data_IF_018688946731
#
_entry.id   IF_018688946731
#
_cell.length_a   1.000
_cell.length_b   1.000
_cell.length_c   1.000
_cell.angle_alpha   90.00
_cell.angle_beta   90.00
_cell.angle_gamma   90.00
#
_symmetry.space_group_name_H-M   'P 1'
#
loop_
_entity.id
_entity.type
_entity.pdbx_description
1 polymer ?
#
# COMPACT_ATOMS: atom_id res chain seq x y z
N UNK A 1 17.13 23.88 60.80
CA UNK A 1 15.95 22.93 60.59
C UNK A 1 15.71 22.93 59.11
N UNK A 2 16.52 22.22 58.47
CA UNK A 2 16.36 22.09 56.68
C UNK A 2 15.19 21.03 56.51
N UNK A 3 14.32 21.97 55.48
CA UNK A 3 13.44 21.01 54.94
C UNK A 3 14.33 20.91 53.04
N UNK A 4 14.04 19.20 52.94
CA UNK A 4 14.06 19.33 51.21
C UNK A 4 13.82 17.86 51.42
N UNK A 5 12.47 17.69 50.66
CA UNK A 5 12.01 16.54 50.31
C UNK A 5 12.59 15.45 49.66
N UNK A 6 12.06 14.20 49.35
CA UNK A 6 12.45 12.48 48.70
C UNK A 6 12.41 13.20 47.69
N UNK A 7 13.55 12.65 46.51
CA UNK A 7 13.94 12.08 45.27
C UNK A 7 12.65 10.69 45.22
N UNK A 8 11.59 11.03 44.53
CA UNK A 8 10.87 9.45 44.11
C UNK A 8 11.70 9.16 43.06
N UNK A 9 11.75 8.37 43.52
CA UNK A 9 12.62 6.59 41.63
C UNK A 9 11.91 6.55 41.18
N UNK A 10 11.75 7.92 40.13
CA UNK A 10 11.05 7.04 39.04
C UNK A 10 11.33 5.85 38.31
N UNK A 11 10.98 4.80 38.17
CA UNK A 11 11.18 2.93 37.86
C UNK A 11 10.91 3.51 36.70
N UNK A 12 12.05 3.31 35.69
CA UNK A 12 11.70 3.22 34.38
C UNK A 12 11.06 2.08 34.19
N UNK A 13 10.03 2.07 33.25
CA UNK A 13 9.45 0.95 32.41
C UNK A 13 11.06 0.89 31.49
N UNK A 14 11.77 -0.02 31.02
CA UNK A 14 12.13 -0.81 30.39
C UNK A 14 11.76 -0.34 28.60
N UNK A 15 11.85 0.46 28.33
CA UNK A 15 11.12 1.26 26.88
C UNK A 15 12.05 -0.38 26.06
N UNK A 16 10.84 -1.15 25.69
CA UNK A 16 11.45 -1.95 25.38
C UNK A 16 12.00 -1.51 23.21
N UNK A 17 13.36 -1.51 23.35
CA UNK A 17 14.36 -0.54 22.56
C UNK A 17 14.10 -1.74 20.87
N UNK A 18 13.46 -0.84 20.18
CA UNK A 18 13.18 -1.33 18.91
C UNK A 18 15.26 -1.52 17.99
N UNK A 19 15.83 -3.39 18.16
CA UNK A 19 17.32 -3.64 17.91
C UNK A 19 17.00 -2.71 16.15
N UNK A 20 18.26 -2.24 16.10
CA UNK A 20 18.48 -1.90 14.93
C UNK A 20 19.53 -2.93 14.18
N UNK A 21 20.17 -4.08 14.60
CA UNK A 21 20.74 -4.44 13.80
C UNK A 21 20.94 -6.23 14.27
N UNK A 22 20.76 -7.64 13.49
CA UNK A 22 21.18 -8.20 14.18
C UNK A 22 22.34 -9.39 13.26
N UNK A 23 22.70 -10.63 13.59
CA UNK A 23 23.64 -10.78 12.97
C UNK A 23 23.37 -12.47 13.16
N UNK A 24 23.53 -13.12 12.04
CA UNK A 24 22.86 -14.60 11.33
C UNK A 24 24.90 -15.19 10.51
N UNK A 25 24.72 -16.24 9.81
CA UNK A 25 25.42 -16.98 9.66
C UNK A 25 26.34 -16.09 8.38
N UNK A 26 25.30 -15.68 7.63
CA UNK A 26 25.88 -15.16 6.58
C UNK A 26 26.62 -13.80 6.66
N UNK A 27 26.34 -13.50 7.98
CA UNK A 27 27.19 -12.03 8.55
C UNK A 27 26.04 -11.17 9.21
N UNK A 28 26.37 -9.68 9.36
CA UNK A 28 25.36 -8.98 9.83
C UNK A 28 24.49 -8.05 8.81
N UNK A 29 23.03 -7.96 9.50
CA UNK A 29 22.31 -7.22 8.71
C UNK A 29 22.06 -5.99 9.86
N UNK A 30 21.74 -4.64 9.20
CA UNK A 30 21.61 -3.61 9.95
C UNK A 30 20.51 -2.47 9.10
N UNK A 31 19.65 -2.23 9.67
CA UNK A 31 18.91 -1.29 9.32
C UNK A 31 19.40 0.15 9.01
N UNK A 32 19.04 0.40 8.02
CA UNK A 32 19.50 1.84 7.33
C UNK A 32 18.09 2.48 7.48
N UNK A 33 18.54 3.68 8.14
CA UNK A 33 17.61 4.88 8.81
C UNK A 33 17.79 6.19 7.62
N UNK A 34 18.76 6.05 6.72
CA UNK A 34 18.82 7.00 5.16
C UNK A 34 18.12 6.18 4.60
N UNK A 35 17.46 4.98 4.31
CA UNK A 35 16.94 4.39 3.18
C UNK A 35 15.05 4.60 4.07
N UNK A 36 14.69 4.78 4.55
CA UNK A 36 13.14 4.82 5.09
C UNK A 36 12.56 5.28 4.33
N UNK A 37 11.28 4.94 4.08
CA UNK A 37 10.46 5.03 3.27
C UNK A 37 8.88 5.79 4.28
N UNK A 38 8.48 6.71 4.15
CA UNK A 38 7.53 7.08 5.43
C UNK A 38 6.46 7.94 4.64
N UNK A 39 5.49 8.57 5.62
CA UNK A 39 4.87 9.76 5.11
C UNK A 39 5.82 11.32 5.52
N UNK A 40 5.76 12.27 4.47
CA UNK A 40 6.45 13.13 4.37
C UNK A 40 6.31 13.99 5.84
N UNK A 41 5.76 14.13 6.54
CA UNK A 41 5.66 14.53 7.81
C UNK A 41 6.40 13.85 9.20
N UNK A 42 6.66 12.30 8.59
CA UNK A 42 6.96 11.69 9.64
C UNK A 42 6.24 11.11 10.96
N UNK A 43 5.22 12.11 11.19
CA UNK A 43 4.80 11.81 12.00
C UNK A 43 4.24 10.54 12.40
N UNK A 44 4.61 9.69 13.27
CA UNK A 44 3.86 8.26 13.77
C UNK A 44 2.27 7.92 13.14
N UNK A 45 1.86 6.62 12.38
CA UNK A 45 0.39 6.66 12.33
C UNK A 45 -0.24 5.92 13.49
N UNK A 46 -0.94 7.06 14.05
CA UNK A 46 -1.99 5.76 14.88
C UNK A 46 -2.71 4.72 14.30
N UNK A 47 -2.42 3.38 14.17
CA UNK A 47 -2.58 2.29 13.89
C UNK A 47 -4.25 1.75 13.98
N UNK A 48 -4.70 2.10 15.80
CA UNK A 48 -5.78 1.57 16.54
C UNK A 48 -7.33 2.01 15.19
N UNK A 49 -7.57 1.07 14.93
CA UNK A 49 -8.80 0.36 14.27
C UNK A 49 -8.54 1.13 12.65
N UNK A 50 -7.38 0.92 12.56
CA UNK A 50 -7.42 1.39 10.45
C UNK A 50 -7.07 0.27 10.10
N UNK A 51 -6.75 0.17 8.85
CA UNK A 51 -6.03 -0.56 7.75
C UNK A 51 -4.53 -1.10 8.08
N UNK A 52 -4.22 -2.02 7.49
CA UNK A 52 -3.31 -2.33 7.72
C UNK A 52 -2.52 -1.63 6.57
N UNK A 53 -0.71 -1.32 6.93
CA UNK A 53 -0.26 -0.68 6.01
C UNK A 53 0.35 -1.35 5.01
N UNK A 54 0.07 -1.30 3.85
CA UNK A 54 0.98 -2.78 2.64
C UNK A 54 1.72 -2.08 2.14
N UNK A 55 2.81 -2.72 1.45
CA UNK A 55 4.01 -2.10 0.30
C UNK A 55 3.99 -3.22 -0.98
N UNK A 56 4.04 -2.40 -2.16
CA UNK A 56 4.32 -3.57 -3.12
C UNK A 56 5.56 -2.62 -4.05
N UNK A 57 6.44 -3.47 -4.58
CA UNK A 57 7.65 -3.17 -5.65
C UNK A 57 6.83 -3.14 -7.03
N UNK A 58 7.80 -2.71 -7.71
CA UNK A 58 7.76 -2.86 -9.17
C UNK A 58 9.02 -2.68 -9.94
N UNK A 59 9.68 -3.12 -10.77
CA UNK A 59 10.76 -2.89 -11.72
C UNK A 59 9.70 -2.24 -12.47
N UNK A 60 10.20 -1.06 -13.44
CA UNK A 60 9.77 -0.29 -14.57
C UNK A 60 10.94 -0.61 -15.88
N UNK A 61 12.15 -1.34 -15.77
CA UNK A 61 12.99 -1.69 -16.86
C UNK A 61 13.52 -0.65 -17.39
N UNK A 62 13.84 0.93 -16.38
CA UNK A 62 14.27 2.25 -16.98
C UNK A 62 15.53 2.14 -16.99
N UNK A 63 16.42 2.09 -18.08
CA UNK A 63 17.97 2.07 -18.30
C UNK A 63 18.60 3.37 -17.45
N UNK A 64 17.95 4.19 -16.93
CA UNK A 64 18.68 4.72 -16.11
C UNK A 64 19.36 4.17 -14.77
N UNK A 65 19.18 3.10 -14.46
CA UNK A 65 19.58 2.50 -13.36
C UNK A 65 18.35 2.34 -12.00
N UNK A 66 17.65 3.70 -12.23
CA UNK A 66 16.62 3.66 -11.03
C UNK A 66 15.37 2.85 -11.25
N UNK A 67 15.09 2.16 -11.54
CA UNK A 67 13.79 1.20 -12.26
C UNK A 67 13.37 0.66 -11.20
N UNK A 68 13.77 0.86 -9.69
CA UNK A 68 12.33 0.44 -8.75
C UNK A 68 11.39 0.94 -8.28
N UNK A 69 10.24 1.17 -8.08
CA UNK A 69 9.63 1.70 -7.69
C UNK A 69 8.72 1.23 -6.43
N UNK A 70 8.19 1.82 -5.22
CA UNK A 70 7.58 1.55 -4.25
C UNK A 70 6.43 2.18 -4.19
N UNK A 71 5.50 1.55 -3.93
CA UNK A 71 4.14 1.86 -3.12
C UNK A 71 4.03 1.40 -1.87
N UNK A 72 3.03 2.35 -0.86
CA UNK A 72 2.53 2.15 0.03
C UNK A 72 1.34 2.65 0.54
N UNK A 73 0.60 2.12 1.55
CA UNK A 73 -0.44 2.75 1.78
C UNK A 73 -0.27 3.50 3.37
N UNK A 74 -1.43 4.37 4.27
CA UNK A 74 -1.23 5.25 5.14
C UNK A 74 -2.26 5.24 5.44
N UNK A 75 -3.35 4.66 6.09
CA UNK A 75 -4.99 5.20 6.74
C UNK A 75 -5.30 5.47 5.22
N UNK A 76 -5.51 6.70 4.65
CA UNK A 76 -6.64 7.42 3.19
C UNK A 76 -5.49 7.46 2.36
N UNK A 77 -4.10 7.76 2.66
CA UNK A 77 -3.36 7.90 1.34
C UNK A 77 -2.67 6.89 0.97
N UNK A 78 -2.23 6.99 -0.26
CA UNK A 78 -1.24 6.20 -0.76
C UNK A 78 -0.41 6.63 -1.60
N UNK A 79 0.99 6.36 -1.65
CA UNK A 79 2.11 7.13 -1.76
C UNK A 79 2.71 6.28 -3.31
N UNK A 80 3.49 6.86 -3.77
CA UNK A 80 4.23 6.10 -4.72
C UNK A 80 5.39 7.18 -5.23
N UNK A 81 7.06 6.23 -5.22
CA UNK A 81 8.23 7.03 -5.38
C UNK A 81 8.75 5.81 -5.88
N UNK A 82 10.37 6.42 -6.23
CA UNK A 82 11.18 5.75 -7.22
C UNK A 82 11.72 4.76 -5.45
N UNK A 83 12.18 3.53 -5.30
CA UNK A 83 12.65 2.65 -4.56
C UNK A 83 14.19 2.99 -4.75
N UNK A 84 15.07 3.24 -3.87
CA UNK A 84 16.92 3.15 -4.18
C UNK A 84 16.96 1.97 -3.01
N UNK A 85 16.59 1.21 -2.92
CA UNK A 85 17.58 0.32 -2.50
C UNK A 85 18.18 0.73 -0.99
N UNK A 86 19.16 0.24 -1.13
CA UNK A 86 20.20 0.87 0.36
C UNK A 86 20.99 1.54 0.39
N UNK A 87 20.46 2.74 -0.68
CA UNK A 87 21.07 4.29 -1.22
C UNK A 87 20.24 4.98 -0.37
N UNK A 88 20.87 6.51 -0.05
CA UNK A 88 19.68 7.52 0.15
C UNK A 88 18.19 7.28 -0.15
N UNK A 89 17.80 7.58 0.58
CA UNK A 89 15.97 7.09 0.31
C UNK A 89 15.40 8.62 -0.83
N UNK A 90 14.92 8.21 -1.54
CA UNK A 90 14.42 9.30 -2.56
C UNK A 90 13.80 10.31 -1.45
N UNK A 91 13.50 11.90 -1.94
CA UNK A 91 12.98 12.99 -1.18
C UNK A 91 11.58 12.54 -0.85
N UNK A 92 11.11 12.17 0.38
CA UNK A 92 10.00 11.72 0.85
C UNK A 92 9.14 13.07 0.31
N UNK A 93 10.10 14.75 -0.10
CA UNK A 93 8.85 15.72 -0.13
C UNK A 93 8.14 15.55 -1.63
N UNK A 94 8.68 14.79 -2.44
CA UNK A 94 8.30 14.79 -3.93
C UNK A 94 7.78 13.78 -4.16
N UNK A 95 6.85 12.53 -3.50
CA UNK A 95 6.29 11.58 -4.63
C UNK A 95 6.06 11.80 -5.65
N UNK A 96 5.76 10.79 -6.35
CA UNK A 96 5.74 10.61 -7.96
C UNK A 96 4.24 10.69 -8.19
N UNK A 97 3.73 9.52 -7.19
CA UNK A 97 2.10 10.03 -7.31
C UNK A 97 1.80 10.05 -5.67
N UNK A 98 0.69 11.22 -5.40
CA UNK A 98 -0.12 11.09 -3.98
C UNK A 98 -1.24 11.07 -4.19
N UNK A 99 -1.72 9.61 -3.25
CA UNK A 99 -3.37 9.93 -3.60
C UNK A 99 -4.04 10.06 -1.85
N UNK A 100 -5.15 11.02 -1.95
CA UNK A 100 -5.98 11.02 -0.62
C UNK A 100 -7.38 10.47 -0.90
N UNK A 101 -7.63 9.21 -0.29
CA UNK A 101 -8.92 8.66 -0.24
C UNK A 101 -10.26 9.39 0.73
N UNK A 102 -11.25 10.02 0.08
CA UNK A 102 -12.25 10.52 0.99
C UNK A 102 -13.16 9.92 1.82
N UNK A 103 -13.50 8.47 0.95
CA UNK A 103 -14.81 8.04 1.80
C UNK A 103 -14.57 6.58 1.92
N UNK A 104 -13.18 5.93 1.32
CA UNK A 104 -13.07 4.71 1.64
C UNK A 104 -11.54 4.47 1.83
N UNK A 105 -10.72 3.22 2.47
CA UNK A 105 -9.45 3.43 2.57
C UNK A 105 -8.92 2.44 2.31
N UNK A 106 -8.03 2.21 1.51
CA UNK A 106 -6.70 1.17 0.87
C UNK A 106 -6.82 -0.05 1.96
N UNK A 107 -6.37 -1.13 1.56
CA UNK A 107 -6.51 -2.07 2.43
C UNK A 107 -5.07 -3.12 1.70
N UNK A 108 -5.43 -3.29 0.72
CA UNK A 108 -4.02 -4.08 -0.18
C UNK A 108 -3.97 -3.49 -1.95
N UNK A 109 -2.83 -4.22 -2.20
CA UNK A 109 -2.72 -3.36 -3.69
C UNK A 109 -1.12 -4.11 -4.26
N UNK A 110 -1.55 -4.18 -5.61
CA UNK A 110 -0.85 -4.97 -6.37
C UNK A 110 0.13 -4.77 -7.72
N UNK A 111 1.05 -4.79 -8.58
CA UNK A 111 0.96 -3.97 -9.81
C UNK A 111 1.16 -5.05 -10.62
N UNK A 112 1.10 -5.00 -12.16
CA UNK A 112 1.22 -5.84 -13.01
C UNK A 112 2.50 -5.93 -13.30
N UNK A 113 3.27 -7.35 -13.55
CA UNK A 113 5.00 -6.87 -13.90
C UNK A 113 4.98 -7.23 -14.99
N UNK A 114 3.40 -7.69 -15.71
CA UNK A 114 4.09 -8.07 -17.24
C UNK A 114 3.84 -6.90 -17.93
N UNK A 115 3.37 -5.31 -17.47
CA UNK A 115 3.29 -4.59 -18.42
C UNK A 115 3.76 -3.53 -18.13
N UNK A 116 4.47 -3.38 -17.10
CA UNK A 116 5.13 -2.50 -16.48
C UNK A 116 6.48 -1.81 -17.35
N UNK A 117 6.35 -0.45 -17.74
CA UNK A 117 7.45 0.13 -18.23
C UNK A 117 7.79 1.53 -17.73
N UNK A 118 9.14 2.33 -18.22
CA UNK A 118 9.15 3.57 -17.55
C UNK A 118 7.73 4.38 -17.92
N UNK A 119 6.75 4.38 -18.83
CA UNK A 119 6.15 5.37 -19.17
C UNK A 119 4.54 5.18 -18.37
N UNK A 120 4.75 3.78 -17.84
CA UNK A 120 3.20 3.22 -18.10
C UNK A 120 3.41 2.01 -16.60
N UNK A 121 2.08 1.86 -15.15
CA UNK A 121 2.43 0.77 -14.58
C UNK A 121 0.73 0.62 -14.38
N UNK A 122 0.33 -0.68 -14.28
CA UNK A 122 -0.54 -1.00 -13.46
C UNK A 122 -0.75 -1.36 -12.69
N UNK A 123 -1.60 -0.56 -11.61
CA UNK A 123 -1.77 -0.55 -10.36
C UNK A 123 -3.21 -0.72 -9.82
N UNK A 124 -3.36 -2.01 -9.52
CA UNK A 124 -4.57 -2.32 -8.11
C UNK A 124 -4.94 -2.05 -6.98
N UNK A 125 -5.98 -1.36 -6.08
CA UNK A 125 -5.72 -1.05 -4.82
C UNK A 125 -7.20 -1.31 -4.94
N UNK A 126 -7.12 -2.19 -3.56
CA UNK A 126 -8.33 -2.88 -3.09
C UNK A 126 -8.66 -2.23 -1.69
N UNK A 127 -10.18 -1.77 -1.73
CA UNK A 127 -10.15 -1.03 -0.68
C UNK A 127 -11.58 -1.56 0.55
N UNK A 128 -11.67 -1.12 1.41
CA UNK A 128 -12.66 -1.66 2.81
C UNK A 128 -14.07 -1.42 2.78
N UNK A 129 -14.20 -0.87 1.40
CA UNK A 129 -15.43 -1.11 1.53
C UNK A 129 -16.07 -2.07 0.07
N UNK A 130 -15.04 -2.76 -0.40
CA UNK A 130 -15.39 -4.14 -1.64
C UNK A 130 -14.74 -3.36 -2.57
N UNK A 131 -14.61 -2.24 -3.36
CA UNK A 131 -14.20 -1.16 -3.92
C UNK A 131 -12.98 -2.23 -4.71
N UNK A 132 -12.04 -2.41 -6.27
CA UNK A 132 -11.09 -2.53 -6.62
C UNK A 132 -10.90 -1.00 -7.62
N UNK A 133 -9.84 -0.35 -7.29
CA UNK A 133 -9.45 0.67 -8.57
C UNK A 133 -8.46 0.26 -9.27
N UNK A 134 -8.36 0.49 -10.73
CA UNK A 134 -7.11 0.35 -11.01
C UNK A 134 -6.39 1.79 -11.49
N UNK A 135 -5.24 2.09 -11.44
CA UNK A 135 -4.44 3.63 -11.65
C UNK A 135 -3.49 3.22 -12.24
N UNK A 136 -2.96 4.48 -12.77
CA UNK A 136 -1.69 4.50 -13.66
C UNK A 136 -0.87 5.65 -12.25
N UNK A 137 0.05 5.15 -11.82
CA UNK A 137 0.58 6.54 -10.90
C UNK A 137 1.48 7.29 -11.99
N UNK A 138 2.21 6.78 -12.45
CA UNK A 138 3.20 7.38 -13.79
C UNK A 138 2.43 8.21 -14.23
N UNK A 139 1.82 8.14 -14.95
CA UNK A 139 0.97 9.02 -15.79
C UNK A 139 -0.33 9.55 -15.11
N UNK A 140 -0.45 9.14 -13.34
CA UNK A 140 -1.55 10.31 -12.49
C UNK A 140 -2.72 9.99 -13.28
N UNK A 141 -3.22 8.69 -13.69
CA UNK A 141 -4.47 8.42 -14.52
C UNK A 141 -5.23 7.38 -13.33
N UNK A 142 -6.43 7.67 -13.60
CA UNK A 142 -7.66 6.83 -12.90
C UNK A 142 -7.96 6.04 -13.88
N UNK A 143 -7.70 4.91 -14.34
CA UNK A 143 -8.33 3.78 -15.45
C UNK A 143 -9.78 3.75 -15.01
N UNK A 144 -9.67 2.71 -13.89
CA UNK A 144 -11.34 2.17 -13.89
C UNK A 144 -11.61 1.70 -12.08
N UNK A 145 -12.81 2.40 -12.33
CA UNK A 145 -13.03 1.24 -10.55
C UNK A 145 -14.33 0.00 -10.89
N UNK A 146 -14.00 -1.07 -10.08
CA UNK A 146 -14.88 -2.32 -10.13
C UNK A 146 -14.94 -2.19 -8.68
N UNK A 147 -16.54 -3.08 -8.74
CA UNK A 147 -17.52 -3.23 -7.88
C UNK A 147 -17.88 -1.37 -7.11
N UNK A 148 -18.07 -0.76 -7.66
CA UNK A 148 -18.27 0.64 -7.68
C UNK A 148 -19.24 1.16 -6.62
N UNK A 149 -20.77 0.32 -6.98
CA UNK A 149 -21.94 0.28 -6.42
C UNK A 149 -21.85 -1.31 -5.66
N UNK A 150 -21.20 -1.47 -5.50
CA UNK A 150 -21.07 -2.47 -4.25
C UNK A 150 -22.12 -4.13 -4.19
N UNK A 151 -22.47 -4.31 -5.45
CA UNK A 151 -23.42 -5.44 -5.25
C UNK A 151 -22.63 -6.68 -5.67
N UNK A 152 -21.91 -6.91 -5.97
CA UNK A 152 -20.69 -7.80 -5.87
C UNK A 152 -20.63 -8.38 -5.06
N UNK A 153 -19.99 -7.44 -3.90
CA UNK A 153 -19.88 -7.50 -2.59
C UNK A 153 -19.57 -6.39 -1.62
N UNK A 154 -20.17 -6.35 -0.77
CA UNK A 154 -20.48 -5.16 0.62
C UNK A 154 -18.93 -5.46 1.21
N UNK A 155 -18.40 -6.10 1.17
CA UNK A 155 -17.35 -6.58 2.59
C UNK A 155 -16.21 -5.80 2.12
N UNK A 156 -14.89 -5.79 3.22
CA UNK A 156 -13.74 -5.23 2.61
C UNK A 156 -12.86 -6.55 1.65
N UNK A 157 -12.22 -5.47 0.61
CA UNK A 157 -11.14 -6.10 0.17
C UNK A 157 -9.99 -6.92 1.20
N UNK A 158 -9.60 -8.03 1.11
CA UNK A 158 -8.21 -8.52 1.84
C UNK A 158 -7.11 -9.09 1.47
N UNK A 159 -7.35 -9.15 -0.04
CA UNK A 159 -5.91 -9.50 -1.13
C UNK A 159 -6.73 -8.58 -2.52
N UNK A 160 -5.66 -8.51 -2.99
CA UNK A 160 -5.78 -8.41 -4.63
C UNK A 160 -4.59 -8.42 -5.51
N UNK A 161 -4.55 -9.12 -6.59
CA UNK A 161 -3.27 -10.05 -6.93
C UNK A 161 -4.02 -9.71 -8.31
N UNK A 162 -2.81 -9.22 -9.93
CA UNK A 162 -2.83 -9.96 -10.58
C UNK A 162 -2.32 -11.14 -11.09
N UNK A 163 -2.99 -12.38 -12.03
CA UNK A 163 -3.04 -13.00 -12.53
C UNK A 163 -1.56 -13.85 -13.02
N UNK A 164 -0.60 -14.53 -12.49
CA UNK A 164 0.14 -14.91 -13.27
C UNK A 164 0.54 -14.50 -14.48
N UNK A 165 1.22 -13.90 -15.76
CA UNK A 165 1.79 -14.24 -16.93
C UNK A 165 0.11 -13.28 -17.39
N UNK A 166 -0.85 -12.74 -16.69
CA UNK A 166 -1.69 -11.60 -17.58
C UNK A 166 -1.60 -10.49 -17.25
N UNK A 167 -2.00 -9.88 -18.58
CA UNK A 167 -2.40 -8.14 -18.85
C UNK A 167 -3.23 -8.04 -17.92
N UNK A 168 -4.60 -8.75 -18.33
CA UNK A 168 -6.02 -7.94 -17.88
C UNK A 168 -6.84 -9.05 -16.78
N UNK A 169 -6.38 -9.94 -16.46
CA UNK A 169 -7.01 -10.63 -15.41
C UNK A 169 -6.36 -10.60 -14.04
N UNK A 170 -7.01 -10.49 -12.83
CA UNK A 170 -6.61 -10.22 -11.73
C UNK A 170 -7.99 -11.05 -10.58
N UNK A 171 -7.63 -11.49 -9.16
CA UNK A 171 -8.17 -11.69 -8.46
C UNK A 171 -8.42 -10.96 -6.77
N UNK A 172 -9.50 -11.10 -6.58
CA UNK A 172 -10.05 -10.17 -5.63
C UNK A 172 -10.60 -11.13 -4.53
N UNK A 173 -10.33 -11.10 -2.84
CA UNK A 173 -10.62 -11.90 -2.14
C UNK A 173 -11.12 -11.15 -0.83
N UNK A 174 -12.69 -11.28 -0.93
CA UNK A 174 -13.31 -10.53 0.44
C UNK A 174 -13.19 -11.06 1.93
N UNK A 175 -13.92 -10.54 3.13
CA UNK A 175 -14.01 -11.03 4.27
C UNK A 175 -15.33 -11.34 4.31
N UNK A 176 -16.27 -12.01 3.40
CA UNK A 176 -17.40 -12.92 2.98
C UNK A 176 -16.83 -14.10 3.21
N UNK A 177 -15.43 -14.25 2.68
CA UNK A 177 -14.93 -15.52 2.62
C UNK A 177 -14.91 -15.77 1.39
N UNK A 178 -15.13 -15.13 0.07
CA UNK A 178 -15.52 -15.43 -1.12
C UNK A 178 -14.37 -14.43 -2.23
N UNK A 179 -14.10 -15.09 -3.24
CA UNK A 179 -13.46 -14.64 -4.21
C UNK A 179 -13.49 -14.51 -5.59
N UNK A 180 -13.13 -13.31 -6.56
CA UNK A 180 -14.04 -12.89 -7.96
C UNK A 180 -12.92 -13.01 -8.34
N UNK A 181 -12.93 -13.20 -9.61
CA UNK A 181 -11.73 -12.88 -11.06
C UNK A 181 -12.24 -12.33 -11.95
N UNK A 182 -11.79 -10.70 -12.13
CA UNK A 182 -12.47 -9.64 -12.68
C UNK A 182 -11.15 -9.78 -13.92
N UNK A 183 -11.77 -9.25 -15.34
CA UNK A 183 -11.15 -8.91 -16.28
C UNK A 183 -11.35 -7.26 -16.63
N UNK A 184 -10.41 -7.08 -16.81
CA UNK A 184 -9.34 -5.04 -16.96
C UNK A 184 -10.58 -4.63 -18.11
N UNK A 185 -10.70 -5.17 -18.96
CA UNK A 185 -12.18 -5.14 -20.94
C UNK A 185 -13.19 -5.04 -19.73
N UNK A 186 -13.37 -5.88 -18.86
CA UNK A 186 -14.70 -6.09 -18.91
C UNK A 186 -15.08 -4.78 -17.67
N UNK A 187 -16.85 -4.47 -18.31
CA UNK A 187 -17.07 -3.55 -17.01
C UNK A 187 -18.44 -4.86 -16.17
N UNK A 188 -18.44 -3.64 -15.27
CA UNK A 188 -18.80 -4.36 -14.00
C UNK A 188 -20.81 -4.43 -14.64
N UNK A 189 -21.64 -5.54 -14.52
CA UNK A 189 -22.93 -5.91 -15.05
C UNK A 189 -23.51 -4.81 -13.92
N UNK A 190 -24.42 -3.88 -14.62
CA UNK A 190 -25.58 -2.97 -14.13
C UNK A 190 -26.73 -4.02 -14.11
N UNK A 191 -26.98 -4.96 -13.08
CA UNK A 191 -27.72 -5.92 -12.74
C UNK A 191 -29.07 -4.80 -12.23
N UNK A 192 -30.15 -4.01 -13.10
CA UNK A 192 -31.18 -3.14 -13.12
C UNK A 192 -32.19 -4.84 -13.09
N UNK A 193 -32.73 -5.03 -11.28
CA UNK A 193 -33.81 -6.28 -11.08
C UNK A 193 -34.74 -6.11 -12.32
N UNK A 194 -34.81 -6.89 -13.43
CA UNK A 194 -36.15 -6.92 -14.15
C UNK A 194 -36.70 -8.14 -14.06
N UNK A 195 -37.51 -7.78 -12.20
CA UNK A 195 -38.79 -8.64 -12.05
C UNK A 195 -39.74 -8.90 -13.46
N UNK A 196 -38.78 -9.93 -13.85
CA UNK A 196 -39.78 -10.92 -14.64
C UNK A 196 -41.25 -11.29 -14.51
N UNK A 197 -42.33 -10.74 -14.76
CA UNK A 197 -43.86 -10.82 -14.35
C UNK A 197 -44.60 -11.85 -13.05
#
# INVERSE_FOLDING_TARGET
MLISKMAAEGGGKEMNEIKTQFTTREGVYKLLTHSEYSRPNRVPFNSQGSNPVKVSFVNVNDQSGNGDRICFNVGRELYFYIYKGVRKAADLSKPIDKRIYKGTQPTCHDFNHLTATAESVSLLVGFSAGQVQLIDPIKKETSKLFNEERLIDKSRVTCVKWVPGSESLFLVSHASGNMYLYNVEHTCGTTALTTSS
#
